data_IF_824889301979
#
_entry.id   IF_824889301979
#
_cell.length_a   1.000
_cell.length_b   1.000
_cell.length_c   1.000
_cell.angle_alpha   90.00
_cell.angle_beta   90.00
_cell.angle_gamma   90.00
#
_symmetry.space_group_name_H-M   'P 1'
#
loop_
_entity.id
_entity.type
_entity.pdbx_description
1 polymer ?
#
# COMPACT_ATOMS: atom_id res chain seq x y z
N UNK A 1 28.09 48.66 -17.07
CA UNK A 1 27.76 47.71 -16.01
C UNK A 1 28.07 48.77 -14.44
N UNK A 2 26.69 48.80 -13.52
CA UNK A 2 26.78 49.16 -12.26
C UNK A 2 27.64 48.34 -11.59
N UNK A 3 28.27 48.75 -10.86
CA UNK A 3 28.50 47.62 -9.17
C UNK A 3 27.12 46.90 -8.89
N UNK A 4 27.20 45.76 -8.99
CA UNK A 4 26.10 44.74 -8.70
C UNK A 4 25.23 44.61 -9.76
N UNK A 5 25.33 44.52 -11.35
CA UNK A 5 24.80 43.69 -12.15
C UNK A 5 25.56 42.60 -13.04
N UNK A 6 24.92 42.24 -13.13
CA UNK A 6 25.49 40.68 -14.34
C UNK A 6 24.68 40.79 -15.67
N UNK A 7 25.09 40.18 -16.54
CA UNK A 7 24.60 40.35 -18.40
C UNK A 7 23.47 38.72 -17.78
N UNK A 8 21.99 39.03 -18.56
CA UNK A 8 21.31 37.91 -18.68
C UNK A 8 21.23 37.72 -20.37
N UNK A 9 20.82 36.72 -20.92
CA UNK A 9 20.39 36.04 -21.97
C UNK A 9 19.93 37.13 -22.40
N UNK A 10 19.10 37.91 -22.47
CA UNK A 10 17.95 38.92 -23.71
C UNK A 10 19.14 40.28 -23.62
N UNK A 11 20.48 39.96 -23.56
CA UNK A 11 21.57 41.76 -23.02
C UNK A 11 20.55 42.50 -22.12
N UNK A 12 19.87 42.15 -21.00
CA UNK A 12 19.46 43.06 -19.82
C UNK A 12 20.57 42.91 -19.00
N UNK A 13 20.08 43.62 -18.02
CA UNK A 13 21.33 43.41 -16.85
C UNK A 13 20.56 43.36 -15.54
N UNK A 14 21.01 42.20 -14.59
CA UNK A 14 19.88 41.56 -13.86
C UNK A 14 20.79 41.84 -12.63
N UNK A 15 20.51 41.84 -11.06
CA UNK A 15 20.95 41.95 -9.95
C UNK A 15 22.38 40.69 -10.07
N UNK A 16 23.33 40.91 -9.21
CA UNK A 16 24.25 40.03 -9.15
C UNK A 16 23.59 39.21 -8.16
N UNK A 17 24.19 37.65 -8.36
CA UNK A 17 23.15 36.52 -7.85
C UNK A 17 21.96 36.59 -8.05
N UNK A 18 21.42 37.69 -9.06
CA UNK A 18 19.76 36.58 -9.55
C UNK A 18 19.73 36.04 -10.70
N UNK A 19 19.01 34.96 -10.63
CA UNK A 19 19.02 34.13 -11.29
C UNK A 19 18.36 33.78 -13.07
N UNK A 20 19.10 34.19 -14.26
CA UNK A 20 18.06 34.57 -15.18
C UNK A 20 16.98 33.25 -15.90
N UNK A 21 16.21 33.70 -15.44
CA UNK A 21 15.45 31.89 -16.65
C UNK A 21 14.58 32.32 -17.48
N UNK A 22 15.22 33.40 -18.80
CA UNK A 22 14.83 33.73 -20.45
C UNK A 22 13.42 33.96 -20.33
N UNK A 23 13.00 34.48 -20.66
CA UNK A 23 11.60 35.54 -21.47
C UNK A 23 11.27 36.40 -20.80
N UNK A 24 12.41 37.17 -20.65
CA UNK A 24 12.57 38.43 -19.93
C UNK A 24 12.29 38.31 -17.86
N UNK A 25 12.32 36.85 -17.89
CA UNK A 25 12.42 36.58 -16.16
C UNK A 25 13.57 36.62 -15.69
N UNK A 26 13.38 37.08 -14.32
CA UNK A 26 15.21 37.03 -13.66
C UNK A 26 14.40 36.63 -12.35
N UNK A 27 15.25 35.64 -11.26
CA UNK A 27 14.56 35.18 -9.69
C UNK A 27 15.90 36.28 -8.82
N UNK A 28 15.27 36.55 -7.94
CA UNK A 28 16.35 37.35 -7.05
C UNK A 28 17.27 35.93 -6.69
N UNK A 29 18.45 36.24 -5.78
CA UNK A 29 19.03 35.48 -4.92
C UNK A 29 18.57 34.83 -4.31
N UNK A 30 18.86 33.69 -4.00
CA UNK A 30 17.56 32.20 -3.31
C UNK A 30 16.53 31.69 -3.96
N UNK A 31 16.41 32.29 -5.00
CA UNK A 31 15.33 31.50 -5.75
C UNK A 31 16.23 30.49 -7.15
N UNK A 32 15.05 29.82 -7.92
CA UNK A 32 15.59 28.96 -8.81
C UNK A 32 14.04 29.07 -10.18
N UNK A 33 14.94 29.09 -11.39
CA UNK A 33 14.10 29.37 -12.32
C UNK A 33 12.86 27.35 -12.30
N UNK A 34 11.36 28.05 -12.63
CA UNK A 34 10.66 26.84 -12.68
C UNK A 34 10.60 26.46 -14.71
N UNK A 35 9.89 25.12 -14.62
CA UNK A 35 9.48 25.09 -16.25
C UNK A 35 8.94 26.18 -16.85
N UNK A 36 8.34 26.37 -16.28
CA UNK A 36 7.35 27.80 -16.73
C UNK A 36 7.91 29.32 -17.20
N UNK A 37 9.41 29.61 -16.71
CA UNK A 37 10.13 30.71 -16.39
C UNK A 37 9.48 31.08 -15.45
N UNK A 38 9.25 31.04 -14.81
CA UNK A 38 9.17 31.39 -13.29
C UNK A 38 9.45 31.41 -11.70
N UNK A 39 9.54 32.17 -10.91
CA UNK A 39 10.74 32.20 -9.36
C UNK A 39 9.94 31.36 -8.60
N UNK A 40 10.85 30.28 -8.20
CA UNK A 40 10.46 29.85 -6.98
C UNK A 40 12.06 29.78 -6.02
N UNK A 41 11.29 29.05 -4.44
CA UNK A 41 13.07 29.25 -3.60
C UNK A 41 13.60 28.00 -4.06
N UNK A 42 15.14 28.38 -3.75
CA UNK A 42 15.79 27.10 -3.51
C UNK A 42 15.63 25.97 -3.16
N UNK A 43 15.60 24.68 -3.56
CA UNK A 43 15.30 23.62 -2.88
C UNK A 43 13.63 23.33 -2.79
N UNK A 44 12.96 24.06 -3.40
CA UNK A 44 11.45 23.94 -3.55
C UNK A 44 11.27 22.70 -5.20
N UNK A 45 10.34 21.73 -4.76
CA UNK A 45 10.33 20.98 -5.83
C UNK A 45 8.93 21.75 -7.17
N UNK A 46 9.96 21.88 -8.11
CA UNK A 46 8.64 22.83 -9.70
C UNK A 46 7.50 21.63 -9.70
N UNK A 47 6.45 21.77 -9.76
CA UNK A 47 5.33 20.84 -10.00
C UNK A 47 4.50 21.22 -11.49
N UNK A 48 5.47 22.16 -12.27
CA UNK A 48 4.40 22.68 -13.55
C UNK A 48 3.48 23.45 -13.42
N UNK A 49 2.39 23.85 -14.08
CA UNK A 49 1.53 25.08 -13.61
C UNK A 49 1.64 25.91 -13.36
N UNK A 50 2.43 26.54 -12.81
CA UNK A 50 2.82 27.58 -11.73
C UNK A 50 3.02 27.13 -10.13
N UNK A 51 3.03 25.92 -10.03
CA UNK A 51 2.52 25.22 -8.53
C UNK A 51 4.10 24.61 -8.38
N UNK A 52 4.91 24.98 -6.82
CA UNK A 52 6.17 24.52 -6.57
C UNK A 52 5.58 23.80 -5.07
N UNK A 53 6.06 22.79 -4.54
CA UNK A 53 6.18 22.56 -3.04
C UNK A 53 7.30 22.81 -2.47
N UNK A 54 7.66 23.46 -1.17
CA UNK A 54 8.80 23.60 -0.05
C UNK A 54 9.78 22.34 -0.37
N UNK A 55 10.69 23.07 0.23
CA UNK A 55 12.24 21.96 0.39
C UNK A 55 11.16 20.62 0.99
N UNK A 56 11.88 19.67 0.60
CA UNK A 56 10.92 18.10 1.73
C UNK A 56 9.77 17.48 1.16
N UNK A 57 9.13 18.69 0.38
CA UNK A 57 7.77 18.07 -0.18
C UNK A 57 7.82 17.44 -1.62
N UNK A 58 7.22 16.87 -2.24
CA UNK A 58 6.96 16.40 -3.63
C UNK A 58 5.45 16.71 -4.20
N UNK A 59 6.01 16.85 -5.26
CA UNK A 59 4.17 17.17 -6.30
C UNK A 59 3.32 15.93 -5.83
N UNK A 60 2.16 16.01 -5.84
CA UNK A 60 0.96 15.03 -5.97
C UNK A 60 -0.20 15.47 -6.59
N UNK A 61 -0.83 14.43 -6.58
CA UNK A 61 -2.12 14.93 -7.25
C UNK A 61 -3.09 16.12 -6.94
N UNK A 62 -3.61 16.78 -8.60
CA UNK A 62 -4.52 17.88 -8.06
C UNK A 62 -3.68 19.25 -7.58
N UNK A 63 -2.35 19.59 -8.03
CA UNK A 63 -1.80 20.63 -7.38
C UNK A 63 -1.60 20.64 -6.34
N UNK A 64 -1.45 19.30 -5.19
CA UNK A 64 -1.01 19.82 -3.87
C UNK A 64 0.34 19.17 -3.39
N UNK A 65 0.56 19.57 -2.25
CA UNK A 65 2.67 19.00 -1.65
C UNK A 65 1.88 18.12 -0.44
N UNK A 66 2.82 16.76 -0.93
CA UNK A 66 2.68 16.51 -0.01
C UNK A 66 4.46 15.67 0.80
N UNK A 67 5.07 15.43 1.52
CA UNK A 67 6.37 14.74 2.39
C UNK A 67 6.56 13.91 1.03
N UNK A 68 8.11 14.27 1.06
CA UNK A 68 8.86 13.01 0.32
C UNK A 68 8.95 11.90 0.68
N UNK A 69 8.36 10.65 -0.20
CA UNK A 69 8.25 9.27 0.80
C UNK A 69 6.91 8.89 0.36
N UNK A 70 6.28 10.14 0.86
CA UNK A 70 5.19 9.90 1.41
C UNK A 70 3.66 8.95 -0.07
N UNK A 71 2.82 8.62 0.25
CA UNK A 71 2.21 7.80 -1.05
C UNK A 71 0.45 8.64 -0.76
N UNK A 72 0.53 8.86 -1.95
CA UNK A 72 -1.05 9.40 -2.12
C UNK A 72 -2.60 8.16 -2.33
N UNK A 73 -3.24 8.45 -1.52
CA UNK A 73 -4.21 7.49 -1.62
C UNK A 73 -5.76 9.08 -2.27
N UNK A 74 -5.81 9.66 -3.09
CA UNK A 74 -6.62 10.30 -3.35
C UNK A 74 -6.65 11.82 -2.89
N UNK A 75 -7.41 11.66 -2.01
CA UNK A 75 -7.61 12.83 -0.64
C UNK A 75 -7.08 12.92 -0.15
N UNK A 76 -6.12 12.44 0.22
CA UNK A 76 -5.34 12.09 1.62
C UNK A 76 -4.10 11.32 0.76
N UNK A 77 -2.65 11.29 1.93
CA UNK A 77 -1.68 10.47 1.76
C UNK A 77 -1.52 9.88 2.97
N UNK A 78 0.06 9.18 3.29
CA UNK A 78 0.14 8.26 3.80
C UNK A 78 1.42 8.07 3.73
N UNK A 79 2.50 8.42 5.19
CA UNK A 79 3.64 8.83 5.20
C UNK A 79 4.36 7.77 4.97
N UNK A 80 6.27 7.97 4.62
CA UNK A 80 6.95 6.73 4.22
C UNK A 80 6.78 5.64 4.95
N UNK A 81 6.78 4.24 4.69
CA UNK A 81 6.77 3.18 5.21
C UNK A 81 5.35 2.60 5.27
N UNK A 82 4.02 3.39 4.99
CA UNK A 82 2.59 3.68 5.34
C UNK A 82 2.17 3.38 3.71
N UNK A 83 0.63 2.20 3.78
CA UNK A 83 0.09 2.40 2.29
C UNK A 83 -1.57 2.51 2.89
N UNK A 84 -2.27 3.08 1.95
CA UNK A 84 -3.35 3.26 1.78
C UNK A 84 -4.39 2.01 2.29
N UNK A 85 -5.22 2.43 3.04
CA UNK A 85 -6.38 0.97 3.11
C UNK A 85 -7.37 1.83 3.31
N UNK A 86 -8.36 0.65 3.23
CA UNK A 86 -9.92 1.06 3.52
C UNK A 86 -10.30 1.77 4.83
N UNK A 87 -11.25 2.17 4.75
CA UNK A 87 -12.09 3.69 5.62
C UNK A 87 -11.06 5.07 5.58
N UNK A 88 -10.16 5.17 4.53
CA UNK A 88 -9.76 6.75 4.76
C UNK A 88 -8.15 6.48 5.24
N UNK A 89 -7.71 5.39 5.79
CA UNK A 89 -6.91 5.12 6.75
C UNK A 89 -5.36 4.68 6.16
N UNK A 90 -4.26 5.36 7.16
CA UNK A 90 -3.11 4.41 6.51
C UNK A 90 -2.80 3.61 7.68
N UNK A 91 -2.43 2.63 6.94
CA UNK A 91 -1.65 1.20 7.09
C UNK A 91 -0.37 1.04 7.36
N UNK A 92 1.16 0.23 8.06
CA UNK A 92 2.01 -0.42 7.61
C UNK A 92 1.80 -1.19 6.21
N UNK A 93 3.05 -0.91 5.07
CA UNK A 93 3.27 -1.67 4.11
C UNK A 93 3.19 -3.30 4.39
N UNK A 94 3.83 -3.34 5.57
CA UNK A 94 3.94 -5.37 6.13
C UNK A 94 2.25 -5.27 6.41
N UNK A 95 1.19 -4.62 6.58
CA UNK A 95 0.24 -5.13 6.99
C UNK A 95 -0.44 -5.41 6.36
N UNK A 96 -1.58 -6.04 6.28
CA UNK A 96 -3.14 -6.70 5.40
C UNK A 96 -3.76 -5.80 5.39
N UNK A 97 -4.85 -5.28 4.76
CA UNK A 97 -6.19 -4.27 4.81
C UNK A 97 -6.98 -5.29 4.73
N UNK A 98 -7.74 -5.19 5.52
CA UNK A 98 -9.07 -6.78 6.04
C UNK A 98 -10.53 -5.76 5.78
N UNK A 99 -10.42 -4.68 5.42
CA UNK A 99 -11.12 -3.64 5.04
C UNK A 99 -12.01 -2.54 6.29
N UNK A 100 -12.45 -1.60 6.07
CA UNK A 100 -13.57 -1.25 7.50
C UNK A 100 -12.65 -0.74 8.74
N UNK A 101 -11.20 -0.33 7.59
CA UNK A 101 -10.44 0.08 9.28
C UNK A 101 -9.46 -1.11 9.90
N UNK A 102 -10.14 -2.58 9.48
CA UNK A 102 -9.89 -3.88 9.68
C UNK A 102 -8.52 -4.10 9.43
N UNK A 103 -7.14 -4.42 10.07
CA UNK A 103 -6.08 -4.68 9.87
C UNK A 103 -5.49 -5.99 9.95
N UNK A 104 -4.61 -7.00 9.60
CA UNK A 104 -3.80 -7.55 10.69
C UNK A 104 -2.15 -7.69 9.93
N UNK A 105 -1.60 -8.18 10.76
CA UNK A 105 -0.16 -8.06 11.01
C UNK A 105 0.57 -8.80 9.53
N UNK A 106 1.87 -8.45 9.72
CA UNK A 106 2.41 -9.42 8.64
C UNK A 106 2.69 -10.83 8.90
N UNK A 107 2.55 -11.88 7.85
CA UNK A 107 2.23 -13.29 8.32
C UNK A 107 0.82 -13.86 8.74
N UNK A 108 -0.11 -13.12 8.79
CA UNK A 108 -1.33 -13.21 9.18
C UNK A 108 -2.21 -13.31 7.74
N UNK A 109 -3.38 -13.23 8.19
CA UNK A 109 -4.92 -13.06 6.84
C UNK A 109 -5.99 -12.99 7.49
N UNK A 110 -6.61 -12.16 6.80
CA UNK A 110 -8.07 -11.79 7.48
C UNK A 110 -8.94 -13.14 6.84
N UNK A 111 -9.37 -13.01 8.30
CA UNK A 111 -10.65 -13.90 8.53
C UNK A 111 -12.23 -13.33 9.20
N UNK A 112 -13.59 -14.12 8.95
CA UNK A 112 -14.40 -13.92 9.33
C UNK A 112 -14.51 -13.08 10.63
N UNK A 113 -15.63 -11.95 10.64
CA UNK A 113 -15.79 -11.37 12.15
C UNK A 113 -14.32 -9.92 12.57
N UNK A 114 -13.69 -9.70 11.39
CA UNK A 114 -12.64 -8.96 11.61
C UNK A 114 -11.59 -9.21 12.71
N UNK A 115 -11.41 -10.51 12.21
CA UNK A 115 -9.97 -11.62 12.70
C UNK A 115 -8.93 -11.83 12.12
N UNK A 116 -7.82 -11.77 12.25
CA UNK A 116 -6.74 -12.39 12.32
C UNK A 116 -6.31 -13.49 12.17
N UNK A 117 -6.11 -15.01 11.26
CA UNK A 117 -5.63 -15.72 11.76
C UNK A 117 -4.05 -15.89 10.94
N UNK A 118 -3.08 -16.96 11.42
CA UNK A 118 -2.09 -17.70 10.82
C UNK A 118 -2.60 -17.11 9.24
N UNK A 119 -1.14 -16.87 8.09
CA UNK A 119 -1.01 -17.15 7.04
C UNK A 119 -0.91 -18.67 6.53
N UNK A 120 -2.18 -18.70 5.47
CA UNK A 120 -2.23 -20.17 5.32
C UNK A 120 -3.30 -21.18 6.03
N UNK A 121 -3.29 -20.86 7.06
CA UNK A 121 -4.87 -21.58 7.63
C UNK A 121 -5.95 -21.46 7.67
N UNK A 122 -7.12 -22.37 7.89
CA UNK A 122 -8.25 -22.78 7.41
C UNK A 122 -9.10 -21.59 8.45
N UNK A 123 -9.87 -20.35 7.85
CA UNK A 123 -11.07 -20.09 8.96
C UNK A 123 -12.26 -20.87 8.84
N UNK A 124 -12.65 -21.59 9.94
CA UNK A 124 -13.60 -22.54 10.19
C UNK A 124 -14.66 -21.56 10.94
N UNK A 125 -14.69 -20.18 10.90
CA UNK A 125 -15.69 -18.94 11.33
C UNK A 125 -15.16 -18.75 13.04
N UNK A 126 -15.91 -20.16 13.98
CA UNK A 126 -15.62 -19.77 15.26
C UNK A 126 -13.68 -20.15 15.44
N UNK A 127 -13.51 -20.87 14.55
CA UNK A 127 -11.55 -21.33 14.78
C UNK A 127 -11.12 -21.12 13.47
N UNK A 128 -9.53 -21.19 13.43
CA UNK A 128 -8.88 -21.94 12.78
C UNK A 128 -8.64 -23.10 12.75
N UNK A 129 -8.18 -23.49 11.47
CA UNK A 129 -7.41 -24.66 11.34
C UNK A 129 -5.84 -24.34 10.64
N UNK A 130 -4.56 -25.48 10.96
CA UNK A 130 -3.31 -25.47 11.07
C UNK A 130 -3.26 -25.02 9.11
N UNK A 131 -2.87 -24.73 8.53
CA UNK A 131 -2.18 -25.24 7.29
C UNK A 131 -2.15 -26.13 6.85
N UNK A 132 -2.82 -27.33 5.71
CA UNK A 132 -3.14 -28.37 5.57
C UNK A 132 -3.88 -29.11 6.00
N UNK A 133 -4.85 -28.63 7.14
CA UNK A 133 -5.89 -29.12 7.51
C UNK A 133 -7.21 -28.28 6.83
N UNK A 134 -8.00 -28.92 7.35
CA UNK A 134 -9.95 -28.53 7.10
C UNK A 134 -10.28 -28.74 8.19
N UNK A 135 -11.54 -27.54 7.95
CA UNK A 135 -12.88 -27.75 9.01
C UNK A 135 -13.53 -29.34 9.12
N UNK A 136 -13.93 -29.75 10.34
CA UNK A 136 -14.61 -30.49 10.57
C UNK A 136 -16.15 -30.09 11.64
N UNK A 137 -16.72 -31.02 11.74
CA UNK A 137 -17.67 -31.39 13.11
C UNK A 137 -17.27 -31.15 13.93
N UNK A 138 -18.37 -30.55 14.82
CA UNK A 138 -17.59 -30.37 16.30
C UNK A 138 -16.34 -30.06 16.55
N UNK A 139 -16.18 -28.66 15.97
CA UNK A 139 -15.06 -27.54 15.89
C UNK A 139 -13.49 -28.28 15.85
N UNK A 140 -13.80 -29.30 14.62
CA UNK A 140 -12.28 -29.86 14.58
C UNK A 140 -11.53 -29.49 13.72
N UNK A 141 -10.40 -29.75 13.69
CA UNK A 141 -9.59 -29.57 12.83
C UNK A 141 -9.57 -31.19 12.15
N UNK A 142 -9.21 -31.71 10.79
CA UNK A 142 -8.64 -33.18 10.13
C UNK A 142 -7.52 -32.83 8.86
N UNK A 143 -7.32 -33.49 8.62
CA UNK A 143 -6.26 -33.50 7.33
C UNK A 143 -7.10 -33.25 6.19
N UNK A 144 -6.48 -32.02 5.82
CA UNK A 144 -7.29 -31.33 4.22
C UNK A 144 -7.72 -32.57 3.42
N UNK A 145 -8.70 -33.08 2.68
CA UNK A 145 -8.65 -33.96 2.10
C UNK A 145 -9.64 -35.74 2.63
N UNK A 146 -9.58 -35.27 3.98
CA UNK A 146 -9.78 -36.35 5.17
C UNK A 146 -11.54 -35.99 4.91
N UNK A 147 -12.59 -37.64 5.29
CA UNK A 147 -13.73 -37.56 5.38
C UNK A 147 -14.06 -37.04 6.81
N UNK A 148 -14.73 -36.16 6.90
CA UNK A 148 -15.53 -35.77 7.97
C UNK A 148 -16.62 -36.96 8.71
N UNK A 149 -16.56 -37.72 9.70
CA UNK A 149 -17.76 -39.01 10.00
C UNK A 149 -18.22 -38.31 10.99
N UNK A 150 -18.19 -37.19 11.51
CA UNK A 150 -18.84 -36.42 12.61
C UNK A 150 -18.02 -36.96 14.31
N UNK A 151 -17.80 -38.16 14.38
CA UNK A 151 -17.12 -38.35 15.76
C UNK A 151 -15.42 -38.88 15.40
N UNK A 152 -15.41 -39.65 13.62
CA UNK A 152 -14.10 -39.83 13.74
C UNK A 152 -13.67 -39.29 11.82
N UNK A 153 -12.59 -39.38 11.40
CA UNK A 153 -12.51 -38.75 10.10
C UNK A 153 -12.09 -40.49 9.36
N UNK A 154 -11.94 -40.03 7.78
CA UNK A 154 -11.52 -41.59 7.06
C UNK A 154 -10.34 -40.41 6.09
N UNK A 155 -9.19 -40.90 5.86
CA UNK A 155 -8.46 -40.26 4.75
C UNK A 155 -8.90 -40.77 3.66
N UNK A 156 -8.26 -39.38 2.74
CA UNK A 156 -8.59 -38.82 1.94
C UNK A 156 -9.53 -40.48 0.41
N UNK A 157 -10.34 -40.19 0.06
CA UNK A 157 -10.95 -41.57 -0.77
C UNK A 157 -11.69 -42.35 -0.07
N UNK A 158 -11.98 -42.50 0.85
CA UNK A 158 -12.65 -43.35 1.93
C UNK A 158 -13.80 -42.95 1.97
N UNK A 159 -14.81 -44.11 2.11
CA UNK A 159 -16.15 -44.03 3.02
C UNK A 159 -16.70 -43.72 4.40
N UNK A 160 -17.21 -42.96 5.27
CA UNK A 160 -17.76 -43.11 6.65
C UNK A 160 -18.69 -44.55 6.54
N UNK A 161 -18.08 -45.64 6.96
CA UNK A 161 -18.86 -46.54 7.52
C UNK A 161 -19.94 -46.59 9.10
N UNK A 162 -20.49 -47.29 9.03
CA UNK A 162 -21.55 -47.73 10.58
C UNK A 162 -20.22 -48.14 11.67
N UNK A 163 -20.45 -48.19 12.26
CA UNK A 163 -19.90 -48.48 13.75
C UNK A 163 -18.49 -47.70 14.11
N UNK A 164 -18.38 -46.60 13.64
CA UNK A 164 -17.38 -45.87 13.86
C UNK A 164 -15.59 -46.06 12.86
N UNK A 165 -15.87 -46.79 11.34
CA UNK A 165 -15.17 -47.49 10.86
C UNK A 165 -15.20 -46.74 8.89
N UNK A 166 -13.89 -46.81 8.76
CA UNK A 166 -13.65 -46.28 6.97
C UNK A 166 -13.78 -47.56 6.16
N UNK A 167 -14.65 -47.22 5.57
CA UNK A 167 -14.84 -47.83 3.92
C UNK A 167 -13.98 -47.97 2.91
N UNK A 168 -13.20 -48.84 2.26
CA UNK A 168 -12.06 -48.38 1.05
C UNK A 168 -12.91 -47.38 0.04
N UNK A 169 -12.25 -46.96 -0.91
CA UNK A 169 -13.14 -46.55 -1.73
C UNK A 169 -13.24 -47.57 -2.48
N UNK A 170 -15.43 -46.97 -3.55
CA UNK A 170 -16.22 -47.41 -4.03
C UNK A 170 -15.41 -47.34 -5.57
N UNK A 171 -14.40 -48.33 -5.64
CA UNK A 171 -13.68 -48.84 -7.11
C UNK A 171 -15.26 -49.40 -7.98
N UNK A 172 -15.87 -48.16 -9.02
CA UNK A 172 -16.80 -48.85 -9.80
C UNK A 172 -15.89 -49.64 -10.89
N UNK A 173 -15.06 -51.20 -10.76
CA UNK A 173 -15.28 -52.12 -11.73
C UNK A 173 -16.37 -52.05 -13.07
N UNK A 174 -16.22 -51.06 -14.04
CA UNK A 174 -16.79 -51.59 -15.10
C UNK A 174 -16.82 -53.04 -15.83
#
# INVERSE_FOLDING_TARGET
>A
MNQGEQCASNNTCIPLGATDCGNSTNCAAGNQCTSNNSCMPLGATDCGNSNYCDAGKQCASGNSCMPVGAISCGTYYCDAGKQCASGNSCILVSQIDCGVGHHCEAGQQCAYNNRCIPAGAVDCGTHFCDAGQQCASNNRCIPAGAVDCGTHFCDAGQQCASNNRCKPPVINTC
#
